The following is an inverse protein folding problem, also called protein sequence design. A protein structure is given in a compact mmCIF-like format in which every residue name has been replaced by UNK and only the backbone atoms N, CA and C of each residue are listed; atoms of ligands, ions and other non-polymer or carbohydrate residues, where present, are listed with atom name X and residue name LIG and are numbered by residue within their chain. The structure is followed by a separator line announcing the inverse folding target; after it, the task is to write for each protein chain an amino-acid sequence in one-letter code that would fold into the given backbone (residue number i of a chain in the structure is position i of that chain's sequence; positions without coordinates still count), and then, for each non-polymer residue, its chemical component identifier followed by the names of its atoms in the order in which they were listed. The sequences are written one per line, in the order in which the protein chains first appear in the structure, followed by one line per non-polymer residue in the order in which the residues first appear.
data_IF_955553115689
#
_entry.id   IF_955553115689
#
_cell.length_a   1.000
_cell.length_b   1.000
_cell.length_c   1.000
_cell.angle_alpha   90.00
_cell.angle_beta   90.00
_cell.angle_gamma   90.00
#
_symmetry.space_group_name_H-M   'P 1'
#
loop_
_entity.id
_entity.type
_entity.pdbx_description
1 polymer ?
#
# COMPACT_ATOMS: atom_id res chain seq x y z
N UNK A 1 51.63 56.01 -11.84
CA UNK A 1 52.17 54.46 -12.13
C UNK A 1 52.66 54.03 -10.57
N UNK A 2 51.71 52.66 -10.63
CA UNK A 2 51.21 51.99 -9.47
C UNK A 2 52.08 51.27 -9.06
N UNK A 3 52.29 51.97 -7.51
CA UNK A 3 52.95 51.19 -6.50
C UNK A 3 51.75 50.16 -5.32
N UNK A 4 52.29 48.97 -5.50
CA UNK A 4 51.05 48.24 -4.95
C UNK A 4 51.64 47.86 -3.14
N UNK A 5 50.90 48.33 -2.49
CA UNK A 5 51.60 47.87 -1.34
C UNK A 5 50.68 46.01 -0.58
N UNK A 6 51.52 45.49 -0.27
CA UNK A 6 51.01 44.27 0.39
C UNK A 6 50.62 44.11 1.81
N UNK A 7 49.39 43.76 1.81
CA UNK A 7 48.81 43.51 3.52
C UNK A 7 48.88 42.09 3.41
N UNK A 8 49.46 41.69 4.54
CA UNK A 8 49.27 39.79 4.93
C UNK A 8 48.25 39.88 6.11
N UNK A 9 47.31 39.09 5.70
CA UNK A 9 46.50 38.90 6.67
C UNK A 9 46.86 37.11 6.94
N UNK A 10 46.53 37.07 8.12
CA UNK A 10 46.86 35.98 9.23
C UNK A 10 45.56 35.19 8.96
N UNK A 11 45.69 33.61 8.43
CA UNK A 11 45.43 32.57 8.60
C UNK A 11 45.40 32.24 10.43
N UNK A 12 43.83 32.22 9.78
CA UNK A 12 43.42 31.74 11.38
C UNK A 12 42.82 29.82 11.54
N UNK A 13 43.85 28.91 11.42
CA UNK A 13 43.70 27.83 11.91
C UNK A 13 42.46 27.34 12.67
N UNK A 14 41.23 27.47 12.34
CA UNK A 14 40.09 26.72 12.69
C UNK A 14 40.06 25.43 13.06
N UNK A 15 40.08 24.42 14.20
CA UNK A 15 39.97 23.38 14.52
C UNK A 15 38.94 22.61 14.36
N UNK A 16 38.51 21.48 13.52
CA UNK A 16 37.31 20.71 13.04
C UNK A 16 37.46 20.01 14.56
N UNK A 17 36.73 20.38 15.21
CA UNK A 17 35.73 19.37 15.87
C UNK A 17 35.18 18.38 15.42
N UNK A 18 35.08 17.32 16.18
CA UNK A 18 34.11 15.88 16.07
C UNK A 18 32.70 16.00 16.44
N UNK A 19 31.52 16.36 15.63
CA UNK A 19 30.48 16.49 15.91
C UNK A 19 30.00 14.68 16.22
N UNK A 20 30.06 14.19 17.60
CA UNK A 20 29.94 12.92 17.59
C UNK A 20 28.31 12.98 17.36
N UNK A 21 27.43 12.51 16.70
CA UNK A 21 26.17 12.30 16.52
C UNK A 21 25.81 11.12 17.61
N UNK A 22 25.85 11.55 18.68
CA UNK A 22 25.23 10.62 19.72
C UNK A 22 23.98 10.29 19.14
N UNK A 23 23.12 9.01 18.54
CA UNK A 23 21.61 8.48 18.50
C UNK A 23 21.13 8.63 19.52
N UNK A 24 20.05 9.63 19.48
CA UNK A 24 19.34 9.81 20.74
C UNK A 24 18.09 8.40 20.05
N UNK A 25 18.69 7.59 20.64
CA UNK A 25 17.41 6.59 20.46
C UNK A 25 16.30 6.68 21.07
N UNK A 26 15.43 7.47 20.03
CA UNK A 26 13.71 7.85 20.60
C UNK A 26 13.42 6.66 21.50
N UNK A 27 13.54 6.91 23.11
CA UNK A 27 12.64 6.71 24.55
C UNK A 27 11.07 6.24 24.08
N UNK A 28 10.94 5.25 23.91
CA UNK A 28 9.33 4.77 23.41
C UNK A 28 8.93 5.07 24.42
N UNK A 29 7.40 5.75 23.65
CA UNK A 29 6.66 6.52 24.49
C UNK A 29 5.96 5.51 25.40
N UNK A 30 6.24 5.39 26.37
CA UNK A 30 5.07 5.08 27.78
C UNK A 30 3.83 4.58 26.99
N UNK A 31 3.43 3.35 26.75
CA UNK A 31 1.62 3.55 26.64
C UNK A 31 1.22 3.72 28.04
N UNK A 32 0.56 4.99 28.76
CA UNK A 32 0.08 5.41 29.74
C UNK A 32 -1.49 5.17 28.59
N UNK A 33 -2.49 4.09 29.67
CA UNK A 33 -3.63 3.86 28.82
C UNK A 33 -4.79 4.31 29.60
N UNK A 34 -4.81 5.99 29.23
CA UNK A 34 -5.76 6.25 30.04
C UNK A 34 -6.69 6.66 28.68
N UNK A 35 -8.11 6.00 28.51
CA UNK A 35 -9.03 6.09 27.55
C UNK A 35 -9.32 7.56 26.97
N UNK A 36 -8.49 8.60 26.26
CA UNK A 36 -8.96 9.48 25.64
C UNK A 36 -10.09 9.29 24.77
N UNK A 37 -11.32 10.21 25.23
CA UNK A 37 -11.89 9.80 23.90
C UNK A 37 -11.46 10.39 22.67
N UNK A 38 -12.53 9.98 21.49
CA UNK A 38 -11.63 9.81 20.37
C UNK A 38 -12.12 11.35 19.85
N UNK A 39 -11.18 12.32 19.35
CA UNK A 39 -11.37 13.51 19.04
C UNK A 39 -12.88 13.85 17.92
N UNK A 40 -13.41 14.45 18.10
CA UNK A 40 -14.61 15.57 17.14
C UNK A 40 -14.73 16.88 16.77
N UNK A 41 -15.22 16.74 16.12
CA UNK A 41 -15.03 18.14 15.54
C UNK A 41 -16.85 18.84 16.29
N UNK A 42 -16.44 20.13 15.50
CA UNK A 42 -17.57 21.06 16.13
C UNK A 42 -19.39 20.12 16.07
N UNK A 43 -19.10 19.59 14.68
CA UNK A 43 -20.15 19.24 14.60
C UNK A 43 -20.96 18.07 15.61
N UNK A 44 -19.50 17.80 16.31
CA UNK A 44 -20.10 16.28 17.06
C UNK A 44 -19.51 15.00 16.27
N UNK A 45 -19.10 14.96 15.21
CA UNK A 45 -18.59 13.71 14.31
C UNK A 45 -17.28 13.71 14.76
N UNK A 46 -16.58 12.35 14.89
CA UNK A 46 -15.16 11.92 15.08
C UNK A 46 -15.01 12.54 14.06
N UNK A 47 -13.40 12.82 14.49
CA UNK A 47 -12.54 13.77 13.73
C UNK A 47 -11.67 12.56 13.29
N UNK A 48 -11.57 12.45 11.54
CA UNK A 48 -10.63 11.33 11.38
C UNK A 48 -9.57 11.88 10.50
N UNK A 49 -9.72 12.98 10.12
CA UNK A 49 -8.30 13.68 10.05
C UNK A 49 -7.19 13.68 10.60
N UNK A 50 -6.38 13.58 9.60
CA UNK A 50 -4.63 13.12 10.26
C UNK A 50 -3.82 12.60 9.21
N UNK A 51 -2.89 12.02 9.52
CA UNK A 51 -1.91 10.84 8.88
C UNK A 51 -1.83 9.84 9.61
N UNK A 52 -2.40 8.94 8.57
CA UNK A 52 -2.21 7.43 9.25
C UNK A 52 -1.52 6.48 8.39
N UNK A 53 -0.91 5.35 9.20
CA UNK A 53 -0.33 4.55 8.56
C UNK A 53 -1.37 2.78 8.45
N UNK A 54 -1.28 2.17 7.68
CA UNK A 54 -1.57 0.73 7.91
C UNK A 54 -0.45 -0.24 7.81
N UNK A 55 0.63 0.02 8.04
CA UNK A 55 1.80 -0.54 7.94
C UNK A 55 1.57 -1.73 8.86
N UNK A 56 1.61 -2.93 8.81
CA UNK A 56 1.73 -4.48 9.71
C UNK A 56 1.79 -5.65 9.24
N UNK A 57 2.67 -6.41 10.03
CA UNK A 57 2.99 -7.49 10.05
C UNK A 57 1.79 -8.47 10.26
N UNK A 58 1.05 -8.38 10.42
CA UNK A 58 -0.46 -9.35 10.16
C UNK A 58 -0.42 -9.75 8.46
N UNK A 59 -0.61 -11.17 8.57
CA UNK A 59 -0.49 -11.23 6.77
C UNK A 59 -1.94 -11.08 6.34
N UNK A 60 -1.85 -10.71 4.71
CA UNK A 60 -3.32 -10.69 4.19
C UNK A 60 -4.08 -11.78 4.39
N UNK A 61 -3.99 -13.15 4.11
CA UNK A 61 -4.59 -14.21 4.32
C UNK A 61 -3.96 -14.92 5.65
N UNK A 62 -4.78 -15.72 6.28
CA UNK A 62 -4.23 -16.83 7.51
C UNK A 62 -2.92 -18.03 6.77
N UNK A 63 -2.16 -17.74 7.23
CA UNK A 63 -1.30 -18.61 6.81
C UNK A 63 -1.52 -19.92 7.31
N UNK A 64 -1.28 -21.37 7.19
CA UNK A 64 -1.60 -22.54 7.64
C UNK A 64 -1.51 -23.13 8.57
N UNK A 65 -0.36 -22.82 8.77
CA UNK A 65 0.40 -22.77 10.21
C UNK A 65 -0.66 -22.59 11.54
N UNK A 66 -1.42 -21.45 11.37
CA UNK A 66 -3.03 -21.10 12.00
C UNK A 66 -3.89 -21.26 11.52
N UNK A 67 -4.32 -22.46 10.63
CA UNK A 67 -5.33 -22.75 10.52
C UNK A 67 -6.23 -23.01 11.83
N UNK A 68 -7.90 -22.58 11.37
CA UNK A 68 -8.49 -22.88 12.60
C UNK A 68 -8.29 -22.02 13.99
N UNK A 69 -7.26 -21.27 13.13
CA UNK A 69 -6.57 -20.09 14.84
C UNK A 69 -7.08 -18.59 14.48
N UNK A 70 -7.81 -18.11 15.23
CA UNK A 70 -8.30 -16.42 14.53
C UNK A 70 -7.25 -15.39 15.30
N UNK A 71 -6.83 -15.52 16.83
CA UNK A 71 -5.35 -14.63 17.42
C UNK A 71 -4.26 -15.87 17.56
N UNK A 72 -3.12 -14.91 17.47
CA UNK A 72 -2.36 -15.51 18.28
C UNK A 72 -2.01 -15.07 19.46
N UNK A 73 -0.96 -16.01 20.12
CA UNK A 73 -0.55 -15.71 21.63
C UNK A 73 0.57 -14.56 21.58
N UNK A 74 1.02 -14.12 22.67
CA UNK A 74 1.90 -12.75 22.81
C UNK A 74 3.03 -13.23 22.67
N UNK A 75 3.43 -14.83 23.29
CA UNK A 75 5.03 -14.96 22.45
C UNK A 75 5.02 -15.06 20.81
N UNK A 76 3.21 -15.81 19.96
CA UNK A 76 3.59 -15.56 19.15
C UNK A 76 3.66 -14.24 17.99
N UNK A 77 3.09 -13.29 18.53
CA UNK A 77 2.75 -11.73 18.41
C UNK A 77 4.65 -11.41 18.62
N UNK A 78 5.25 -11.55 19.36
CA UNK A 78 6.93 -10.82 19.73
C UNK A 78 7.71 -11.66 18.67
N UNK A 79 7.56 -12.91 18.49
CA UNK A 79 7.94 -13.90 17.02
C UNK A 79 7.80 -13.14 15.66
N UNK A 80 6.51 -12.65 15.49
CA UNK A 80 6.45 -12.20 13.91
C UNK A 80 6.95 -11.00 14.17
N UNK A 81 7.13 -10.08 15.17
CA UNK A 81 7.40 -8.69 15.41
C UNK A 81 9.15 -8.64 15.00
N UNK A 82 9.57 -9.82 15.32
CA UNK A 82 10.80 -10.09 15.32
C UNK A 82 11.48 -10.61 13.88
N UNK A 83 10.56 -11.12 13.55
CA UNK A 83 10.54 -11.95 12.22
C UNK A 83 10.38 -10.70 10.95
N UNK A 84 9.67 -10.15 10.96
CA UNK A 84 9.30 -8.86 10.36
C UNK A 84 10.46 -8.34 10.56
N UNK A 85 10.95 -7.50 11.22
CA UNK A 85 12.24 -7.05 11.73
C UNK A 85 14.01 -7.54 10.88
N UNK A 86 13.52 -8.89 11.22
CA UNK A 86 14.75 -9.48 10.92
C UNK A 86 15.20 -9.89 9.44
N UNK A 87 13.77 -10.00 8.77
CA UNK A 87 13.58 -9.99 7.53
C UNK A 87 13.68 -8.83 6.61
N UNK A 88 13.38 -7.47 7.40
CA UNK A 88 13.51 -6.27 6.63
C UNK A 88 15.20 -5.79 6.55
N UNK A 89 15.74 -6.41 7.84
CA UNK A 89 17.48 -5.90 8.16
C UNK A 89 18.06 -6.93 7.02
N UNK A 90 17.39 -8.35 6.75
CA UNK A 90 18.30 -9.33 5.89
C UNK A 90 18.03 -8.94 4.41
N UNK A 91 17.35 -7.63 4.32
CA UNK A 91 16.86 -7.60 2.41
C UNK A 91 18.14 -6.53 2.04
N UNK A 92 18.87 -6.52 2.78
CA UNK A 92 20.25 -5.82 2.92
C UNK A 92 21.30 -6.23 1.88
N UNK A 93 21.37 -7.58 2.72
CA UNK A 93 22.14 -8.53 1.88
C UNK A 93 21.46 -9.14 0.81
N UNK A 94 20.58 -8.79 0.70
CA UNK A 94 19.57 -10.00 -0.89
C UNK A 94 20.47 -8.93 -2.45
N UNK A 95 21.74 -9.51 -2.48
CA UNK A 95 22.15 -8.92 -3.96
C UNK A 95 21.54 -10.53 -4.81
N UNK A 96 20.94 -10.01 -5.97
CA UNK A 96 20.34 -11.24 -6.57
C UNK A 96 21.48 -11.58 -7.70
N UNK A 97 21.51 -13.37 -7.35
CA UNK A 97 22.77 -14.10 -8.52
C UNK A 97 22.12 -13.93 -9.44
N UNK A 98 21.05 -13.77 -9.85
CA UNK A 98 20.87 -14.59 -11.42
C UNK A 98 20.88 -13.28 -12.38
N UNK A 99 21.42 -13.99 -14.01
CA UNK A 99 21.78 -12.66 -14.81
C UNK A 99 20.65 -11.74 -14.79
N UNK A 100 20.69 -10.75 -15.04
CA UNK A 100 19.48 -9.71 -15.37
C UNK A 100 18.60 -9.17 -14.54
N UNK A 101 18.64 -9.93 -13.20
CA UNK A 101 17.41 -9.48 -12.16
C UNK A 101 18.71 -8.03 -11.49
N UNK A 102 17.79 -7.31 -10.65
CA UNK A 102 18.09 -5.96 -10.59
C UNK A 102 18.77 -6.05 -8.70
N UNK A 103 17.59 -6.61 -8.13
CA UNK A 103 17.39 -7.47 -7.03
C UNK A 103 16.20 -6.77 -6.51
N UNK A 104 15.57 -6.90 -5.14
CA UNK A 104 14.73 -5.98 -4.06
C UNK A 104 14.54 -4.71 -3.40
N UNK A 105 14.20 -4.32 -3.18
CA UNK A 105 14.11 -2.79 -1.83
C UNK A 105 14.73 -3.62 -0.82
N UNK A 106 15.91 -2.50 -0.53
CA UNK A 106 16.57 -2.98 1.13
C UNK A 106 15.91 -2.35 2.25
N UNK A 107 16.56 -2.55 3.33
CA UNK A 107 15.57 -2.34 4.65
C UNK A 107 15.82 -0.83 4.51
N UNK A 108 16.65 0.14 4.01
CA UNK A 108 16.57 1.62 3.75
C UNK A 108 15.17 1.48 3.65
N UNK A 109 14.13 1.32 2.32
CA UNK A 109 13.21 1.80 1.98
C UNK A 109 11.87 -0.05 2.58
N UNK A 110 12.32 -0.86 2.99
CA UNK A 110 10.70 -1.69 3.50
C UNK A 110 10.72 -1.02 5.13
N UNK A 111 9.61 -1.22 5.16
CA UNK A 111 8.75 -0.86 6.53
C UNK A 111 8.91 -2.44 7.37
N UNK A 112 9.17 -2.33 8.29
CA UNK A 112 9.56 -3.35 9.41
C UNK A 112 8.41 -2.60 10.58
N UNK A 113 7.23 -3.85 10.54
CA UNK A 113 5.96 -3.91 10.96
C UNK A 113 6.05 -3.69 12.37
N UNK A 114 6.83 -3.00 13.11
CA UNK A 114 7.62 -3.04 14.59
C UNK A 114 6.50 -2.69 15.17
N UNK A 115 5.14 -2.19 15.20
CA UNK A 115 4.40 -1.86 15.76
C UNK A 115 3.13 -2.21 16.13
N UNK A 116 2.25 -3.36 14.97
CA UNK A 116 1.36 -2.67 14.08
C UNK A 116 0.24 -4.31 14.48
N UNK A 117 0.72 -5.64 15.23
CA UNK A 117 0.08 -6.68 15.71
C UNK A 117 -0.58 -6.13 16.86
N UNK A 118 -1.51 -4.90 16.81
CA UNK A 118 -2.25 -5.00 17.87
C UNK A 118 -4.03 -5.98 18.57
N UNK A 119 -4.18 -6.24 17.06
CA UNK A 119 -5.33 -7.22 17.15
C UNK A 119 -5.07 -8.87 17.21
N UNK A 120 -3.65 -9.07 17.61
CA UNK A 120 -3.65 -10.12 17.26
C UNK A 120 -4.52 -11.35 16.42
N UNK A 121 -4.82 -10.75 15.40
CA UNK A 121 -5.22 -11.23 14.59
C UNK A 121 -4.19 -12.35 13.86
N UNK A 122 -4.30 -13.38 13.29
CA UNK A 122 -3.91 -14.34 12.02
C UNK A 122 -3.65 -14.38 10.90
N UNK A 123 -4.49 -12.90 10.46
CA UNK A 123 -4.90 -12.65 9.15
C UNK A 123 -5.35 -11.41 9.48
N UNK A 124 -6.00 -10.50 8.31
CA UNK A 124 -6.42 -9.01 8.25
C UNK A 124 -7.73 -9.58 7.46
N UNK A 125 -7.68 -10.55 6.92
CA UNK A 125 -9.79 -11.16 6.08
C UNK A 125 -9.59 -11.61 7.51
N UNK A 126 -11.26 -11.87 8.00
CA UNK A 126 -11.86 -11.86 8.91
C UNK A 126 -13.20 -12.52 8.94
N UNK A 127 -13.78 -12.69 7.64
CA UNK A 127 -14.68 -13.78 6.85
C UNK A 127 -14.59 -13.64 4.99
N UNK A 128 -13.86 -14.58 5.00
CA UNK A 128 -14.57 -16.22 5.47
C UNK A 128 -13.68 -16.05 6.55
N UNK A 129 -14.15 -17.37 7.72
CA UNK A 129 -13.48 -17.71 9.00
C UNK A 129 -12.26 -18.29 8.94
N UNK A 130 -11.79 -18.84 8.19
CA UNK A 130 -10.33 -19.63 7.57
C UNK A 130 -9.44 -18.25 7.28
N UNK A 131 -10.29 -16.80 7.24
CA UNK A 131 -8.99 -15.55 7.43
C UNK A 131 -8.54 -16.01 5.83
N UNK A 132 -9.16 -16.29 4.95
CA UNK A 132 -8.74 -16.70 3.36
C UNK A 132 -9.65 -16.13 2.44
N UNK A 133 -9.34 -15.75 1.60
CA UNK A 133 -10.08 -15.24 0.63
C UNK A 133 -10.79 -16.31 -0.35
N UNK A 134 -11.93 -15.86 -0.97
CA UNK A 134 -13.17 -17.22 -1.42
C UNK A 134 -11.80 -17.52 -2.56
N UNK A 135 -12.49 -18.81 -2.85
CA UNK A 135 -12.17 -19.52 -4.68
C UNK A 135 -12.72 -18.36 -5.09
N UNK A 136 -12.19 -18.35 -6.51
CA UNK A 136 -12.83 -17.36 -7.85
C UNK A 136 -13.23 -18.63 -8.07
N UNK A 137 -14.26 -17.96 -8.67
CA UNK A 137 -15.77 -18.33 -9.80
C UNK A 137 -14.56 -19.08 -10.77
N UNK A 138 -15.55 -20.49 -11.25
CA UNK A 138 -15.12 -21.06 -12.70
C UNK A 138 -14.69 -20.07 -13.65
N UNK A 139 -15.56 -19.29 -14.18
CA UNK A 139 -15.66 -17.99 -14.95
C UNK A 139 -14.54 -17.05 -14.37
N UNK A 140 -14.40 -16.24 -13.45
CA UNK A 140 -12.96 -16.24 -13.07
C UNK A 140 -11.66 -16.47 -12.99
N UNK A 141 -11.73 -18.10 -12.76
CA UNK A 141 -10.52 -18.70 -12.77
C UNK A 141 -10.19 -18.85 -14.65
N UNK A 142 -11.32 -19.10 -15.61
CA UNK A 142 -10.96 -19.07 -16.78
C UNK A 142 -10.17 -17.51 -17.12
N UNK A 143 -10.72 -17.16 -16.83
CA UNK A 143 -10.54 -15.12 -17.30
C UNK A 143 -9.16 -15.10 -17.05
N UNK A 144 -8.50 -15.54 -15.64
CA UNK A 144 -7.19 -15.12 -15.33
C UNK A 144 -6.60 -15.72 -15.48
N UNK A 145 -6.70 -17.47 -16.89
CA UNK A 145 -5.50 -18.15 -17.11
C UNK A 145 -5.63 -17.78 -18.28
N UNK A 146 -6.36 -17.21 -19.04
CA UNK A 146 -6.44 -16.23 -20.40
C UNK A 146 -5.53 -15.28 -20.23
N UNK A 147 -5.77 -14.05 -19.07
CA UNK A 147 -5.13 -13.19 -18.85
C UNK A 147 -3.06 -13.40 -18.85
N UNK A 148 -3.17 -14.92 -18.12
CA UNK A 148 -1.81 -15.71 -17.83
C UNK A 148 -1.34 -16.09 -18.55
N UNK A 149 -1.87 -16.28 -19.83
CA UNK A 149 -1.15 -16.92 -20.62
C UNK A 149 -1.08 -15.43 -21.96
N UNK A 150 -1.93 -14.51 -22.39
CA UNK A 150 -1.85 -13.43 -22.91
C UNK A 150 -0.43 -12.72 -22.19
N UNK A 151 -0.10 -12.91 -21.34
CA UNK A 151 1.09 -11.59 -20.73
C UNK A 151 2.48 -12.67 -20.76
N UNK A 152 2.13 -14.18 -20.85
CA UNK A 152 3.29 -14.75 -21.01
C UNK A 152 3.56 -14.86 -22.72
N UNK A 153 2.36 -14.79 -23.78
CA UNK A 153 3.38 -14.48 -24.86
C UNK A 153 3.42 -12.77 -25.50
N UNK A 154 2.83 -12.06 -24.08
CA UNK A 154 3.08 -10.47 -24.95
C UNK A 154 4.00 -9.95 -23.35
N UNK A 155 4.72 -10.67 -23.12
CA UNK A 155 5.52 -10.14 -21.58
C UNK A 155 5.69 -8.32 -21.60
N UNK A 156 6.31 -8.38 -23.44
CA UNK A 156 6.57 -6.54 -23.29
C UNK A 156 6.33 -6.27 -24.71
N UNK A 157 5.12 -6.18 -25.40
CA UNK A 157 5.12 -5.98 -26.52
C UNK A 157 4.96 -4.39 -26.49
N UNK A 158 4.05 -3.90 -26.00
CA UNK A 158 3.81 -1.99 -25.27
C UNK A 158 3.67 -2.36 -23.83
N UNK A 159 3.50 -0.77 -23.95
CA UNK A 159 3.82 -0.21 -22.24
C UNK A 159 2.77 -0.79 -21.35
N UNK A 160 1.44 -1.26 -22.71
CA UNK A 160 0.11 -2.00 -21.99
C UNK A 160 0.02 -2.91 -21.43
N UNK A 161 1.25 -3.88 -21.37
CA UNK A 161 1.38 -5.04 -21.03
C UNK A 161 2.05 -5.00 -19.78
N UNK A 162 2.64 -3.88 -19.47
CA UNK A 162 3.03 -3.62 -18.15
C UNK A 162 1.92 -3.54 -16.96
N UNK A 163 2.14 -3.74 -15.81
CA UNK A 163 1.27 -3.87 -14.08
C UNK A 163 0.79 -2.07 -14.37
N UNK A 164 0.07 -2.01 -13.50
CA UNK A 164 -0.54 -0.32 -13.34
C UNK A 164 0.52 0.19 -12.63
N UNK A 165 1.44 -0.88 -11.78
CA UNK A 165 2.37 0.11 -10.65
C UNK A 165 3.75 0.31 -11.67
N UNK A 166 4.07 -0.56 -12.75
CA UNK A 166 5.05 0.09 -13.52
C UNK A 166 4.72 0.95 -14.14
N UNK A 167 3.57 1.04 -14.76
CA UNK A 167 3.08 2.66 -15.60
C UNK A 167 2.69 3.41 -14.43
N UNK A 168 2.70 3.57 -12.83
CA UNK A 168 2.52 4.08 -12.26
C UNK A 168 0.94 4.78 -12.19
N UNK A 169 -0.34 3.86 -12.54
CA UNK A 169 -1.76 4.63 -12.62
C UNK A 169 -1.82 4.39 -11.28
N UNK A 170 -1.82 3.43 -10.44
CA UNK A 170 -1.69 2.95 -9.15
C UNK A 170 -1.53 2.23 -8.60
N UNK A 171 -1.42 2.02 -7.05
CA UNK A 171 -0.80 0.83 -6.29
C UNK A 171 -1.94 0.15 -5.43
N UNK A 172 -1.17 -0.85 -4.94
CA UNK A 172 -2.15 -2.00 -4.21
C UNK A 172 -3.08 -1.42 -3.26
N UNK A 173 -2.06 -0.20 -2.56
CA UNK A 173 -2.60 0.71 -1.02
C UNK A 173 -3.76 1.58 -1.57
N UNK A 174 -3.86 1.98 -2.96
CA UNK A 174 -4.72 2.86 -3.16
C UNK A 174 -6.02 2.94 -2.58
N UNK A 175 -6.12 1.48 -2.85
CA UNK A 175 -7.96 1.18 -2.55
C UNK A 175 -8.58 1.58 -3.23
N UNK A 176 -9.84 1.16 -3.49
CA UNK A 176 -10.16 0.19 -1.92
C UNK A 176 -10.28 -1.43 -2.42
N UNK A 177 -10.06 -2.39 -1.14
CA UNK A 177 -9.51 -2.26 -0.22
C UNK A 177 -7.93 -1.76 -0.34
N UNK A 178 -8.00 -0.84 0.67
CA UNK A 178 -6.49 -0.20 1.10
C UNK A 178 -5.95 -0.83 1.63
N UNK A 179 -5.20 -2.44 0.78
CA UNK A 179 -4.20 -3.17 1.60
C UNK A 179 -3.09 -2.60 2.20
N UNK A 180 -2.23 -3.16 3.15
CA UNK A 180 -0.77 -2.98 3.20
C UNK A 180 0.20 -3.74 2.16
N UNK A 181 1.56 -3.13 1.86
CA UNK A 181 2.53 -3.36 1.51
C UNK A 181 3.41 -3.48 1.86
N UNK A 182 5.05 -3.19 1.25
CA UNK A 182 6.02 -3.22 1.76
C UNK A 182 6.58 -2.16 2.08
N UNK A 183 6.33 -0.76 1.51
CA UNK A 183 6.70 0.46 2.30
C UNK A 183 5.85 1.13 2.07
N UNK A 184 5.83 2.56 2.57
CA UNK A 184 4.43 3.54 2.16
C UNK A 184 3.83 3.75 2.68
N UNK A 185 3.35 3.09 3.96
CA UNK A 185 1.76 2.30 4.04
C UNK A 185 1.06 3.96 4.63
N UNK A 186 1.07 4.74 4.32
CA UNK A 186 0.86 6.34 5.17
C UNK A 186 -0.32 7.02 4.06
N UNK A 187 -1.13 7.54 4.68
CA UNK A 187 -2.51 8.21 4.12
C UNK A 187 -2.89 9.64 4.85
N UNK A 188 -3.25 10.58 3.67
CA UNK A 188 -3.44 11.48 4.84
C UNK A 188 -5.16 11.59 4.72
N UNK A 189 -5.71 11.86 5.65
CA UNK A 189 -7.57 11.94 5.47
C UNK A 189 -7.83 13.38 5.91
N UNK A 190 -8.37 14.21 5.32
CA UNK A 190 -8.90 15.36 5.31
C UNK A 190 -10.94 15.07 5.55
N UNK A 191 -10.93 15.67 6.22
CA UNK A 191 -12.43 15.49 6.47
C UNK A 191 -13.18 16.96 6.60
N UNK A 192 -14.46 17.33 5.67
CA UNK A 192 -14.59 18.39 5.90
C UNK A 192 -16.55 18.30 6.37
N UNK A 193 -17.35 19.05 6.19
CA UNK A 193 -18.50 19.35 6.23
C UNK A 193 -19.18 17.83 5.77
N UNK A 194 -18.92 18.02 4.13
CA UNK A 194 -19.25 17.40 2.84
C UNK A 194 -18.40 16.50 2.36
N UNK A 195 -17.30 16.75 2.64
CA UNK A 195 -16.20 15.72 2.04
C UNK A 195 -15.14 14.80 2.94
N UNK A 196 -15.13 13.46 2.91
CA UNK A 196 -13.57 13.18 3.24
C UNK A 196 -12.95 12.85 1.87
N UNK A 197 -11.70 13.42 1.51
CA UNK A 197 -10.11 13.10 1.00
C UNK A 197 -9.50 12.05 1.89
N UNK A 198 -9.21 11.00 1.28
CA UNK A 198 -7.68 10.32 1.19
C UNK A 198 -6.74 10.43 0.04
N UNK A 199 -5.54 10.85 0.35
CA UNK A 199 -4.89 10.75 -0.02
C UNK A 199 -3.28 9.78 0.66
N UNK A 200 -3.19 9.01 -1.03
CA UNK A 200 -2.58 7.63 -0.51
C UNK A 200 -0.42 8.00 -0.60
N UNK A 201 0.04 7.82 -0.04
CA UNK A 201 1.64 8.30 -0.34
C UNK A 201 1.67 7.71 -1.87
N UNK A 202 1.84 6.26 -1.95
CA UNK A 202 2.14 5.70 -3.20
C UNK A 202 1.72 6.02 -4.01
N UNK A 203 1.27 6.50 -5.46
CA UNK A 203 1.25 7.26 -6.93
C UNK A 203 0.67 8.74 -6.59
N UNK A 204 0.53 9.21 -4.98
CA UNK A 204 -0.42 10.03 -5.12
C UNK A 204 -2.08 9.88 -5.21
N UNK A 205 -2.62 8.75 -5.52
CA UNK A 205 -3.72 8.63 -5.49
C UNK A 205 -4.53 8.97 -4.47
N UNK A 206 -5.57 10.48 -4.92
CA UNK A 206 -6.92 10.82 -4.00
C UNK A 206 -7.77 10.21 -4.57
N UNK A 207 -8.97 9.80 -3.45
CA UNK A 207 -10.26 9.34 -3.49
C UNK A 207 -10.45 10.39 -2.41
N UNK A 208 -11.67 11.23 -3.53
CA UNK A 208 -12.69 12.12 -3.09
C UNK A 208 -14.35 11.21 -2.65
N UNK A 209 -14.43 11.41 -1.59
CA UNK A 209 -15.47 10.88 -0.89
C UNK A 209 -16.61 11.63 -0.68
N UNK A 210 -17.89 12.47 -1.60
CA UNK A 210 -18.77 13.13 -1.25
C UNK A 210 -19.27 12.57 0.09
N UNK A 211 -20.37 13.33 1.08
CA UNK A 211 -21.15 12.81 1.92
C UNK A 211 -22.19 13.56 2.14
N UNK A 212 -23.17 13.87 0.99
CA UNK A 212 -24.06 15.20 0.87
C UNK A 212 -25.38 13.87 0.26
N UNK A 213 -24.96 12.34 0.17
CA UNK A 213 -25.94 11.65 -0.31
C UNK A 213 -26.30 11.77 -1.65
N UNK A 214 -25.64 12.84 -3.13
CA UNK A 214 -25.66 12.52 -4.22
C UNK A 214 -25.62 11.09 -4.58
N UNK A 215 -25.91 10.63 -5.98
CA UNK A 215 -26.44 9.58 -6.15
C UNK A 215 -24.63 8.67 -6.72
N UNK A 216 -24.24 7.76 -7.17
CA UNK A 216 -22.78 7.14 -8.30
C UNK A 216 -23.36 7.74 -9.29
N UNK A 217 -21.74 7.93 -9.65
CA UNK A 217 -22.06 8.89 -11.45
C UNK A 217 -22.25 7.35 -12.23
N UNK A 218 -21.82 7.64 -13.67
CA UNK A 218 -21.66 6.59 -14.57
C UNK A 218 -20.35 6.37 -15.00
N UNK A 219 -19.18 7.00 -14.75
CA UNK A 219 -18.39 6.93 -15.56
C UNK A 219 -17.45 6.11 -14.24
N UNK A 220 -16.91 4.63 -15.09
CA UNK A 220 -15.87 3.65 -14.40
C UNK A 220 -14.89 4.70 -14.19
N UNK A 221 -14.15 3.85 -13.29
CA UNK A 221 -12.93 4.58 -12.84
C UNK A 221 -11.94 3.79 -11.92
N UNK A 222 -10.43 3.75 -11.87
CA UNK A 222 -9.67 2.46 -11.46
C UNK A 222 -10.13 2.33 -10.11
N UNK A 223 -10.13 3.32 -9.25
CA UNK A 223 -10.81 3.37 -7.68
C UNK A 223 -12.19 3.40 -7.48
N UNK A 224 -12.87 3.10 -8.59
CA UNK A 224 -14.32 3.34 -8.74
C UNK A 224 -14.99 4.94 -8.29
N UNK A 225 -16.08 4.69 -7.93
CA UNK A 225 -16.67 6.25 -7.38
C UNK A 225 -17.44 5.80 -6.05
N UNK A 226 -16.82 6.33 -4.80
CA UNK A 226 -17.25 6.40 -3.65
C UNK A 226 -18.25 7.81 -3.15
N UNK A 227 -19.05 6.86 -2.34
CA UNK A 227 -20.25 8.30 -1.95
C UNK A 227 -20.00 7.37 -0.07
N UNK A 228 -19.79 8.63 0.42
CA UNK A 228 -19.76 8.43 2.15
C UNK A 228 -21.48 8.95 3.15
N UNK A 229 -21.51 8.23 4.04
CA UNK A 229 -22.35 8.46 4.95
C UNK A 229 -22.19 7.99 6.64
N UNK A 230 -22.56 8.76 7.41
CA UNK A 230 -22.72 8.35 9.20
C UNK A 230 -23.26 7.43 9.48
N UNK A 231 -23.40 6.65 10.10
CA UNK A 231 -23.90 5.65 11.25
C UNK A 231 -23.12 5.47 12.35
N UNK A 232 -23.96 6.56 13.15
CA UNK A 232 -22.95 6.61 14.26
C UNK A 232 -21.76 7.28 14.41
N UNK A 233 -21.09 7.24 15.13
CA UNK A 233 -19.79 7.33 14.95
C UNK A 233 -18.66 6.63 14.06
N UNK A 234 -19.39 6.07 13.03
CA UNK A 234 -18.57 5.67 12.34
C UNK A 234 -18.50 5.85 10.00
N UNK A 235 -18.32 6.19 10.15
CA UNK A 235 -18.05 6.82 8.44
C UNK A 235 -18.18 5.82 7.50
N UNK A 236 -19.49 5.07 6.49
CA UNK A 236 -19.61 4.17 5.55
C UNK A 236 -19.43 4.58 4.58
N UNK A 237 -18.33 3.88 3.63
CA UNK A 237 -18.19 4.49 2.57
C UNK A 237 -18.45 3.34 1.51
N UNK A 238 -19.63 3.45 0.82
CA UNK A 238 -19.84 2.45 -0.92
C UNK A 238 -18.89 3.04 -1.73
N UNK A 239 -18.70 2.06 -2.77
CA UNK A 239 -17.60 2.56 -3.71
C UNK A 239 -18.00 0.94 -4.95
N UNK A 240 -18.52 1.90 -6.09
CA UNK A 240 -18.82 1.02 -6.74
C UNK A 240 -18.24 1.77 -8.31
N UNK A 241 -18.51 1.10 -9.80
CA UNK A 241 -18.01 2.00 -11.05
C UNK A 241 -16.63 1.49 -11.68
N UNK A 242 -16.12 0.33 -10.67
CA UNK A 242 -14.91 0.08 -10.94
C UNK A 242 -14.66 -0.24 -12.79
N UNK A 243 -13.58 0.09 -13.55
CA UNK A 243 -13.19 0.30 -14.92
C UNK A 243 -13.16 -1.45 -15.06
N UNK A 244 -13.28 -2.51 -14.73
CA UNK A 244 -12.98 -3.67 -14.92
C UNK A 244 -11.70 -4.52 -15.64
N UNK A 245 -11.11 -3.41 -15.57
CA UNK A 245 -9.60 -3.90 -16.11
C UNK A 245 -8.46 -3.93 -14.55
N UNK A 246 -7.60 -5.04 -15.45
CA UNK A 246 -6.18 -5.51 -14.47
C UNK A 246 -5.65 -4.77 -13.51
N UNK A 247 -5.59 -4.77 -12.27
CA UNK A 247 -5.03 -4.19 -11.38
C UNK A 247 -5.44 -4.76 -10.15
N UNK A 248 -5.18 -3.94 -8.95
CA UNK A 248 -4.82 -4.62 -7.43
C UNK A 248 -6.38 -4.34 -6.95
N UNK A 249 -7.05 -3.89 -6.96
CA UNK A 249 -8.14 -3.56 -6.09
C UNK A 249 -8.68 -4.66 -5.72
N UNK A 250 -8.77 -5.23 -4.53
CA UNK A 250 -8.86 -6.52 -3.93
C UNK A 250 -8.01 -7.82 -4.24
N UNK A 251 -6.89 -7.11 -4.71
CA UNK A 251 -5.70 -8.40 -4.65
C UNK A 251 -4.49 -8.30 -3.90
N UNK A 252 -4.15 -8.72 -3.38
CA UNK A 252 -2.99 -8.61 -2.59
C UNK A 252 -1.83 -9.05 -3.05
N UNK A 253 -0.45 -8.18 -2.77
CA UNK A 253 0.86 -8.66 -3.14
C UNK A 253 1.20 -9.94 -3.22
N UNK A 254 0.57 -11.10 -2.21
CA UNK A 254 1.04 -12.53 -2.53
C UNK A 254 0.39 -13.43 -3.60
N UNK A 255 -0.69 -12.88 -4.32
CA UNK A 255 -1.06 -13.43 -5.57
C UNK A 255 0.06 -13.39 -6.66
N UNK A 256 0.39 -12.29 -6.77
CA UNK A 256 1.41 -12.11 -7.93
C UNK A 256 0.70 -11.80 -9.14
N UNK A 257 1.70 -11.65 -10.41
CA UNK A 257 1.32 -11.53 -11.69
C UNK A 257 0.77 -10.15 -11.84
N UNK A 258 0.48 -8.91 -11.45
CA UNK A 258 0.40 -8.22 -12.01
C UNK A 258 -1.38 -7.85 -11.64
N UNK A 259 -1.53 -8.34 -10.65
CA UNK A 259 -2.90 -8.39 -10.42
C UNK A 259 -4.44 -8.77 -10.69
N UNK A 260 -5.13 -8.61 -10.53
CA UNK A 260 -7.00 -9.39 -11.48
C UNK A 260 -7.27 -8.48 -11.96
N UNK A 261 -8.25 -8.86 -12.96
CA UNK A 261 -9.68 -7.97 -13.38
C UNK A 261 -10.71 -7.94 -12.22
N UNK A 262 -10.70 -7.20 -11.41
CA UNK A 262 -12.19 -6.81 -10.81
C UNK A 262 -13.71 -7.61 -11.89
N UNK A 263 -14.49 -7.42 -11.23
CA UNK A 263 -15.73 -7.44 -12.08
C UNK A 263 -16.37 -5.76 -11.91
N UNK A 264 -17.02 -6.01 -13.11
CA UNK A 264 -17.67 -4.84 -13.35
C UNK A 264 -18.65 -4.08 -12.28
N UNK A 265 -19.53 -5.18 -11.74
CA UNK A 265 -20.51 -5.29 -10.60
C UNK A 265 -19.90 -5.26 -9.21
N UNK A 266 -18.29 -5.24 -8.66
CA UNK A 266 -17.68 -5.05 -7.59
C UNK A 266 -18.53 -3.75 -7.25
N UNK A 267 -18.79 -4.18 -5.51
CA UNK A 267 -18.96 -3.30 -4.84
C UNK A 267 -18.08 -3.07 -3.45
N UNK A 268 -17.28 -2.20 -2.73
CA UNK A 268 -16.36 -2.45 -2.13
C UNK A 268 -17.47 -1.59 -1.11
N UNK A 269 -17.40 -2.05 0.41
CA UNK A 269 -18.42 -0.95 1.64
C UNK A 269 -17.34 -0.95 2.48
N UNK A 270 -16.64 0.05 2.59
CA UNK A 270 -15.82 -0.02 3.84
C UNK A 270 -16.54 1.31 4.71
N UNK A 271 -15.69 0.92 5.90
CA UNK A 271 -16.11 1.77 7.31
C UNK A 271 -14.58 1.94 8.40
N UNK A 272 -14.55 3.17 8.15
CA UNK A 272 -13.63 4.34 9.29
C UNK A 272 -14.35 4.46 10.48
N UNK A 273 -13.51 3.81 11.90
CA UNK A 273 -14.20 3.71 13.19
C UNK A 273 -12.89 4.73 14.12
N UNK A 274 -12.92 5.84 14.72
CA UNK A 274 -11.93 6.59 15.36
C UNK A 274 -12.42 5.53 16.63
N UNK A 275 -11.46 4.66 17.34
CA UNK A 275 -11.86 3.91 18.31
C UNK A 275 -11.01 4.81 19.42
N UNK A 276 -9.93 5.07 19.20
CA UNK A 276 -9.20 5.96 20.30
C UNK A 276 -8.24 7.15 19.47
N UNK A 277 -7.65 7.98 20.03
CA UNK A 277 -7.03 9.11 19.68
C UNK A 277 -5.81 8.61 18.45
N UNK A 278 -5.13 7.64 18.71
CA UNK A 278 -4.01 7.14 17.91
C UNK A 278 -4.40 6.31 17.14
N UNK A 279 -5.64 5.67 16.92
CA UNK A 279 -6.36 4.16 16.56
C UNK A 279 -7.28 4.64 15.29
N UNK A 280 -7.21 4.23 14.09
CA UNK A 280 -8.55 4.21 13.61
C UNK A 280 -8.57 3.11 13.18
N UNK A 281 -10.06 2.37 13.03
CA UNK A 281 -10.36 1.18 12.41
C UNK A 281 -10.80 1.12 11.34
N UNK A 282 -10.21 0.31 10.22
CA UNK A 282 -10.01 0.55 8.79
C UNK A 282 -10.96 -0.86 8.97
N UNK A 283 -12.71 -1.09 8.20
CA UNK A 283 -12.60 -2.17 7.64
C UNK A 283 -13.05 -2.21 6.61
N UNK A 284 -13.07 -3.36 5.53
CA UNK A 284 -14.01 -3.57 4.34
C UNK A 284 -14.80 -4.70 4.46
N UNK A 285 -15.58 -4.63 3.21
CA UNK A 285 -16.29 -6.15 2.68
C UNK A 285 -16.50 -5.96 0.88
N UNK A 286 -15.57 -6.82 0.28
CA UNK A 286 -15.48 -6.59 -0.96
C UNK A 286 -16.95 -7.87 -1.51
N UNK A 287 -17.47 -7.14 -1.98
CA UNK A 287 -18.30 -8.09 -2.60
C UNK A 287 -18.32 -7.96 -4.31
N UNK A 288 -17.92 -9.32 -4.99
CA UNK A 288 -17.58 -9.19 -6.83
C UNK A 288 -17.74 -10.83 -6.99
N UNK A 289 -19.28 -10.52 -7.48
CA UNK A 289 -19.81 -12.20 -7.55
C UNK A 289 -19.06 -12.39 -9.21
N UNK A 290 -18.65 -11.55 -9.46
CA UNK A 290 -18.29 -12.19 -10.96
C UNK A 290 -17.05 -12.66 -10.58
N UNK A 291 -16.32 -12.43 -9.93
CA UNK A 291 -14.72 -12.68 -9.12
C UNK A 291 -14.56 -13.80 -8.28
N UNK A 292 -15.39 -13.74 -7.38
CA UNK A 292 -15.31 -14.66 -6.20
C UNK A 292 -16.42 -15.71 -5.89
N UNK A 293 -15.96 -16.87 -5.52
CA UNK A 293 -17.75 -17.46 -4.90
C UNK A 293 -18.68 -16.80 -3.54
N UNK A 294 -18.51 -16.12 -3.00
CA UNK A 294 -18.76 -15.00 -2.05
C UNK A 294 -18.22 -14.05 -1.52
N UNK A 295 -18.93 -12.54 -1.30
CA UNK A 295 -18.16 -11.80 -0.33
C UNK A 295 -16.88 -12.04 0.56
N UNK A 296 -15.80 -10.98 0.75
CA UNK A 296 -15.04 -11.44 1.91
C UNK A 296 -14.84 -10.18 2.56
N UNK A 297 -14.37 -10.06 3.70
CA UNK A 297 -14.28 -9.25 4.47
C UNK A 297 -12.63 -8.71 5.30
N UNK A 298 -11.94 -7.64 5.47
CA UNK A 298 -11.11 -7.73 6.70
C UNK A 298 -11.21 -6.17 7.23
N UNK A 299 -10.01 -6.21 8.23
CA UNK A 299 -9.95 -4.69 9.00
C UNK A 299 -8.64 -4.79 9.33
N UNK A 300 -8.06 -3.54 9.71
CA UNK A 300 -6.77 -2.90 9.58
C UNK A 300 -6.89 -2.27 10.95
N UNK A 301 -6.14 -2.43 11.78
CA UNK A 301 -5.72 -1.11 12.52
C UNK A 301 -4.81 0.02 12.33
N UNK A 302 -5.36 1.29 11.66
CA UNK A 302 -4.65 2.45 11.13
C UNK A 302 -4.11 2.88 12.22
N UNK A 303 -2.97 3.14 12.46
CA UNK A 303 -2.09 3.70 13.75
C UNK A 303 -2.10 5.09 13.34
N UNK A 304 -1.83 6.37 14.06
CA UNK A 304 -1.68 7.64 13.96
C UNK A 304 -0.26 7.88 13.53
N UNK A 305 0.56 8.73 12.57
CA UNK A 305 1.87 8.89 12.41
C UNK A 305 1.88 10.45 12.55
N UNK A 306 3.27 10.51 12.31
CA UNK A 306 3.76 12.48 12.41
C UNK A 306 3.99 12.39 11.13
N UNK A 307 3.33 13.39 10.02
CA UNK A 307 3.10 14.18 8.77
C UNK A 307 4.21 14.56 8.38
N UNK A 308 4.34 15.52 7.20
CA UNK A 308 3.59 14.78 6.22
C UNK A 308 3.37 13.79 5.43
N UNK A 309 2.57 13.27 4.56
CA UNK A 309 2.60 12.37 3.59
C UNK A 309 3.78 13.06 2.76
N UNK A 310 4.88 12.52 2.29
CA UNK A 310 6.03 13.41 1.03
C UNK A 310 5.20 12.58 -0.35
N UNK A 311 5.76 13.50 -1.33
CA UNK A 311 5.39 12.66 -2.83
C UNK A 311 6.64 11.71 -3.13
N UNK A 312 5.57 10.83 -3.56
CA UNK A 312 5.57 9.83 -4.36
C UNK A 312 6.19 9.53 -5.93
N UNK A 313 7.09 10.02 -6.71
CA UNK A 313 7.24 10.47 -7.39
C UNK A 313 7.56 9.36 -8.58
N UNK A 314 6.21 8.68 -8.75
CA UNK A 314 6.68 7.05 -9.68
C UNK A 314 6.92 7.30 -10.99
N UNK A 315 7.05 8.24 -11.69
CA UNK A 315 7.35 8.37 -12.91
C UNK A 315 9.08 9.15 -13.03
N UNK A 316 9.46 10.10 -11.72
CA UNK A 316 10.68 10.66 -11.75
C UNK A 316 12.05 9.13 -11.81
N UNK A 317 12.77 9.45 -12.79
CA UNK A 317 13.37 8.45 -12.56
C UNK A 317 13.62 6.79 -12.74
N UNK A 318 12.09 6.81 -13.26
CA UNK A 318 11.59 5.33 -13.60
C UNK A 318 11.83 5.02 -15.27
N UNK A 319 13.25 4.30 -15.42
CA UNK A 319 13.73 3.94 -16.63
C UNK A 319 13.53 2.73 -17.02
N UNK A 320 12.68 2.12 -16.09
CA UNK A 320 12.49 0.47 -16.01
C UNK A 320 11.87 0.44 -17.15
N UNK A 321 10.69 0.62 -17.37
CA UNK A 321 9.48 0.97 -18.67
C UNK A 321 10.54 0.70 -19.86
N UNK A 322 11.18 1.77 -20.17
CA UNK A 322 11.86 1.65 -21.15
C UNK A 322 12.79 1.02 -21.62
N UNK A 323 13.42 0.46 -20.38
CA UNK A 323 14.71 -0.41 -20.60
C UNK A 323 14.19 -1.86 -20.86
N UNK A 324 13.21 -2.14 -20.29
CA UNK A 324 12.85 -3.51 -20.49
C UNK A 324 11.83 -3.43 -21.74
N UNK A 325 11.01 -2.95 -22.43
CA UNK A 325 10.67 -2.25 -24.14
C UNK A 325 11.81 -2.60 -24.73
N UNK A 326 12.71 -1.83 -24.41
CA UNK A 326 14.27 -1.61 -25.59
C UNK A 326 14.48 -2.63 -25.66
N UNK A 327 15.15 -3.55 -24.21
CA UNK A 327 15.50 -5.15 -24.21
C UNK A 327 14.93 -5.86 -25.09
N UNK A 328 13.67 -6.08 -24.73
CA UNK A 328 12.38 -6.75 -25.51
C UNK A 328 12.88 -6.89 -27.20
N UNK A 329 12.68 -5.43 -27.84
CA UNK A 329 13.08 -5.55 -29.15
C UNK A 329 14.31 -5.94 -29.78
N UNK A 330 15.27 -5.94 -28.54
CA UNK A 330 16.84 -5.82 -29.28
C UNK A 330 16.88 -7.75 -29.17
N UNK A 331 16.33 -8.53 -28.08
CA UNK A 331 15.83 -9.69 -27.89
C UNK A 331 15.20 -10.74 -29.36
N UNK A 332 13.83 -9.76 -29.90
CA UNK A 332 13.24 -10.17 -30.88
C UNK A 332 14.04 -10.16 -32.22
N UNK A 333 15.06 -9.06 -32.31
CA UNK A 333 15.86 -8.73 -33.25
C UNK A 333 16.84 -10.15 -33.57
N UNK A 334 16.98 -10.13 -31.99
CA UNK A 334 18.41 -11.24 -32.38
C UNK A 334 17.68 -12.70 -32.40
N UNK A 335 16.57 -13.28 -32.03
CA UNK A 335 15.94 -14.35 -32.49
C UNK A 335 15.28 -14.20 -34.13
N UNK A 336 14.47 -13.32 -34.33
CA UNK A 336 14.61 -13.30 -36.20
C UNK A 336 15.76 -13.43 -36.79
N UNK A 337 17.25 -12.88 -36.24
CA UNK A 337 18.49 -13.27 -37.01
C UNK A 337 18.54 -14.52 -37.07
N UNK A 338 18.52 -15.07 -35.51
CA UNK A 338 18.86 -16.79 -35.41
C UNK A 338 18.16 -17.21 -36.41
N UNK A 339 16.52 -17.01 -36.45
CA UNK A 339 15.40 -17.99 -37.65
C UNK A 339 16.11 -17.87 -39.16
N UNK A 340 16.52 -16.60 -39.00
CA UNK A 340 17.11 -16.29 -41.13
C UNK A 340 18.33 -16.78 -41.03
N UNK A 341 19.10 -17.76 -40.14
CA UNK A 341 20.64 -18.28 -40.87
C UNK A 341 20.34 -19.75 -41.02
#
# INVERSE_FOLDING_TARGET
MISAAVLVAPIHVIGQAQVSNGSRAAKGASVTNSRRTPPRLSDGRPDLSGYWSNNTATPVERPQAFAGREFLTDDEVRALERESRERTKASDSQVTQRPGEVGDYNAAFKEDSRWIVSTKRTSIITDPKDGRMPPLTPEARKRFEADQEYHNQHPHDGPEDMTTIERCITWISSGPPMLPTFYNNNYQLVQTRDYVAILTEMIHDVRVIPLDGRPHGNVRQWMGDSRGHWEGDTLVVETINFNGKRGWFGTPMTEGGGGKRPDEKMRVIERFTRTAPDILLYQFTVDDPGMYTKPWSGEIPMRSMNGPVYEYACHEANYAMVNILSGSRTEEREAANKRSK
#
